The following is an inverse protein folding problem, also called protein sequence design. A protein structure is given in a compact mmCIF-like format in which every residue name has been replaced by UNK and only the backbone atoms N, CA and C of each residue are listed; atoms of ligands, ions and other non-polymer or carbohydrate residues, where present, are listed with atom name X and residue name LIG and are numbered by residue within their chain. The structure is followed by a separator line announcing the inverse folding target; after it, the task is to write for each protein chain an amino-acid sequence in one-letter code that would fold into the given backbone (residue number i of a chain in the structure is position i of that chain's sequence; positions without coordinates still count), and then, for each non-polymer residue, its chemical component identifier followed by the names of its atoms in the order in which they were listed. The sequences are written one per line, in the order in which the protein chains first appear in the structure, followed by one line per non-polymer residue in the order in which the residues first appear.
data_IF_183730038417
#
_entry.id   IF_183730038417
#
_cell.length_a   1.000
_cell.length_b   1.000
_cell.length_c   1.000
_cell.angle_alpha   90.00
_cell.angle_beta   90.00
_cell.angle_gamma   90.00
#
_symmetry.space_group_name_H-M   'P 1'
#
loop_
_entity.id
_entity.type
_entity.pdbx_description
1 polymer ?
#
# COMPACT_ATOMS: atom_id res chain seq x y z
N UNK A 1 -25.70 -20.55 -17.89
CA UNK A 1 -24.54 -20.73 -18.97
C UNK A 1 -23.35 -20.27 -17.96
N UNK A 2 -22.42 -20.27 -17.87
CA UNK A 2 -21.29 -19.31 -17.46
C UNK A 2 -19.93 -19.12 -18.78
N UNK A 3 -20.54 -18.12 -19.05
CA UNK A 3 -19.68 -17.19 -20.18
C UNK A 3 -18.46 -17.35 -19.61
N UNK A 4 -16.85 -17.72 -19.80
CA UNK A 4 -16.12 -17.89 -19.62
C UNK A 4 -15.08 -16.79 -21.07
N UNK A 5 -14.90 -15.45 -20.24
CA UNK A 5 -13.40 -14.38 -21.51
C UNK A 5 -12.67 -15.29 -21.39
N UNK A 6 -12.03 -15.89 -22.27
CA UNK A 6 -10.67 -15.84 -22.16
C UNK A 6 -9.59 -15.25 -23.18
N UNK A 7 -8.27 -14.47 -22.62
CA UNK A 7 -7.83 -13.31 -23.50
C UNK A 7 -6.25 -14.14 -23.33
N UNK A 8 -5.83 -13.63 -24.66
CA UNK A 8 -4.11 -13.65 -24.70
C UNK A 8 -3.55 -12.81 -24.74
N UNK A 9 -2.26 -12.35 -23.90
CA UNK A 9 -1.81 -11.43 -24.30
C UNK A 9 -0.39 -11.26 -24.02
N UNK A 10 0.06 -10.07 -24.72
CA UNK A 10 1.32 -10.02 -25.01
C UNK A 10 2.14 -8.64 -23.93
N UNK A 11 3.12 -9.29 -23.53
CA UNK A 11 3.64 -7.90 -22.27
C UNK A 11 5.05 -7.88 -22.98
N UNK A 12 5.81 -6.68 -21.83
CA UNK A 12 6.96 -6.65 -21.57
C UNK A 12 7.21 -7.03 -20.51
N UNK A 13 8.06 -7.70 -19.84
CA UNK A 13 8.87 -7.82 -18.19
C UNK A 13 9.68 -6.82 -18.03
N UNK A 14 10.27 -6.26 -16.83
CA UNK A 14 10.89 -5.07 -16.29
C UNK A 14 12.44 -5.86 -16.81
N UNK A 15 12.93 -6.56 -17.37
CA UNK A 15 14.20 -6.86 -18.07
C UNK A 15 14.01 -6.60 -19.77
N UNK A 16 12.63 -6.46 -19.85
CA UNK A 16 12.71 -5.84 -21.66
C UNK A 16 12.27 -7.20 -22.52
N UNK A 17 12.33 -8.11 -21.79
CA UNK A 17 11.71 -9.64 -22.54
C UNK A 17 10.28 -10.06 -23.01
N UNK A 18 9.91 -10.28 -24.09
CA UNK A 18 8.81 -10.50 -24.04
C UNK A 18 8.08 -11.47 -23.50
N UNK A 19 6.93 -11.51 -22.84
CA UNK A 19 6.12 -12.75 -22.69
C UNK A 19 4.67 -12.68 -22.87
N UNK A 20 4.32 -13.69 -23.03
CA UNK A 20 3.17 -14.41 -24.05
C UNK A 20 2.18 -15.05 -22.44
N UNK A 21 1.08 -14.54 -21.93
CA UNK A 21 0.12 -15.72 -21.64
C UNK A 21 -1.31 -15.74 -21.55
N UNK A 22 -2.24 -16.43 -21.45
CA UNK A 22 -3.63 -16.89 -21.65
C UNK A 22 -3.92 -16.78 -20.19
N UNK A 23 -4.90 -15.60 -20.26
CA UNK A 23 -5.91 -15.17 -19.09
C UNK A 23 -7.53 -15.40 -18.87
N UNK A 24 -7.95 -16.30 -18.17
CA UNK A 24 -9.35 -16.59 -18.32
C UNK A 24 -10.14 -15.75 -16.85
N UNK A 25 -11.51 -15.20 -17.59
CA UNK A 25 -12.07 -14.16 -16.68
C UNK A 25 -13.87 -14.90 -16.76
N UNK A 26 -14.54 -14.71 -15.54
CA UNK A 26 -16.01 -15.30 -15.79
C UNK A 26 -16.73 -13.66 -16.04
N UNK A 27 -15.99 -12.58 -16.07
CA UNK A 27 -16.96 -11.36 -16.38
C UNK A 27 -15.51 -10.22 -16.72
N UNK A 28 -16.09 -9.63 -17.19
CA UNK A 28 -15.18 -8.36 -17.73
C UNK A 28 -14.84 -7.41 -16.38
N UNK A 29 -15.13 -7.93 -15.40
CA UNK A 29 -14.69 -6.77 -14.36
C UNK A 29 -13.48 -7.57 -13.70
N UNK A 30 -13.77 -8.68 -13.44
CA UNK A 30 -12.43 -9.61 -13.37
C UNK A 30 -11.02 -9.38 -14.57
N UNK A 31 -11.25 -9.41 -15.56
CA UNK A 31 -10.99 -9.26 -16.58
C UNK A 31 -9.90 -8.10 -16.53
N UNK A 32 -10.66 -6.89 -16.35
CA UNK A 32 -10.07 -6.04 -15.95
C UNK A 32 -9.00 -5.72 -14.74
N UNK A 33 -9.67 -6.12 -13.52
CA UNK A 33 -8.87 -6.03 -12.46
C UNK A 33 -7.55 -7.36 -12.78
N UNK A 34 -7.66 -8.50 -13.66
CA UNK A 34 -6.44 -9.09 -13.91
C UNK A 34 -5.66 -8.62 -14.53
N UNK A 35 -5.84 -7.71 -15.79
CA UNK A 35 -4.98 -6.37 -16.24
C UNK A 35 -4.30 -5.91 -15.54
N UNK A 36 -4.79 -5.48 -14.72
CA UNK A 36 -4.37 -4.22 -13.41
C UNK A 36 -3.40 -5.08 -12.78
N UNK A 37 -3.78 -6.02 -12.21
CA UNK A 37 -2.83 -6.93 -11.37
C UNK A 37 -1.68 -6.92 -12.23
N UNK A 38 -1.53 -7.32 -13.50
CA UNK A 38 -0.28 -7.83 -14.67
C UNK A 38 0.75 -6.39 -14.41
N UNK A 39 0.06 -5.15 -14.42
CA UNK A 39 0.35 -3.78 -14.40
C UNK A 39 1.24 -3.42 -13.11
N UNK A 40 0.52 -3.85 -12.15
CA UNK A 40 1.24 -3.74 -10.29
C UNK A 40 2.02 -4.86 -10.53
N UNK A 41 2.36 -6.08 -10.96
CA UNK A 41 3.83 -6.94 -11.03
C UNK A 41 5.20 -6.15 -12.14
N UNK A 42 4.33 -4.83 -12.95
CA UNK A 42 5.37 -4.35 -13.51
C UNK A 42 5.99 -4.56 -14.59
N UNK A 43 4.57 -5.60 -15.69
CA UNK A 43 4.59 -6.17 -17.15
C UNK A 43 4.06 -4.56 -17.64
N UNK A 44 5.26 -3.81 -18.81
CA UNK A 44 4.54 -2.77 -19.51
C UNK A 44 4.66 -3.54 -20.95
N UNK A 45 3.58 -2.21 -21.46
CA UNK A 45 3.44 -2.91 -23.04
C UNK A 45 2.24 -3.92 -22.75
N UNK A 46 1.44 -3.82 -22.59
CA UNK A 46 0.43 -4.87 -22.32
C UNK A 46 -0.66 -5.14 -23.65
N UNK A 47 -0.66 -5.86 -24.58
CA UNK A 47 -1.34 -5.82 -25.81
C UNK A 47 -2.40 -7.32 -26.30
N UNK A 48 -3.22 -7.00 -26.04
CA UNK A 48 -4.25 -8.25 -25.89
C UNK A 48 -4.82 -8.51 -27.62
N UNK A 49 -4.25 -9.62 -27.90
CA UNK A 49 -4.17 -9.96 -29.26
C UNK A 49 -5.57 -10.66 -29.69
N UNK A 50 -6.18 -11.22 -28.56
CA UNK A 50 -7.60 -11.70 -28.68
C UNK A 50 -8.00 -12.14 -27.62
N UNK A 51 -9.85 -11.82 -27.89
CA UNK A 51 -10.33 -12.15 -26.48
C UNK A 51 -11.77 -12.99 -27.21
N UNK A 52 -11.75 -14.48 -26.89
CA UNK A 52 -12.74 -15.42 -27.32
C UNK A 52 -13.67 -15.71 -25.90
N UNK A 53 -14.97 -15.10 -26.32
CA UNK A 53 -15.62 -16.44 -25.39
C UNK A 53 -16.15 -17.62 -25.46
N UNK A 54 -16.04 -18.18 -24.55
CA UNK A 54 -15.79 -19.51 -24.37
C UNK A 54 -16.91 -20.25 -23.74
N UNK A 55 -18.27 -20.66 -24.24
CA UNK A 55 -19.54 -20.82 -23.52
C UNK A 55 -18.87 -22.37 -22.22
N UNK A 56 -18.66 -22.02 -21.34
CA UNK A 56 -18.24 -23.53 -20.48
C UNK A 56 -19.13 -24.29 -20.24
N UNK A 57 -18.97 -25.22 -20.99
CA UNK A 57 -19.77 -26.53 -20.70
C UNK A 57 -19.78 -27.10 -19.60
N UNK A 58 -20.63 -27.10 -18.76
CA UNK A 58 -21.25 -27.54 -17.14
C UNK A 58 -21.10 -29.20 -16.98
N UNK A 59 -19.56 -29.58 -16.88
CA UNK A 59 -19.10 -30.64 -16.58
C UNK A 59 -17.50 -31.13 -16.78
N UNK A 60 -17.09 -30.13 -17.87
CA UNK A 60 -15.68 -30.54 -17.88
C UNK A 60 -15.13 -29.51 -16.97
N UNK A 61 -14.75 -29.69 -15.85
CA UNK A 61 -14.25 -29.02 -15.00
C UNK A 61 -12.62 -30.05 -15.27
N UNK A 62 -11.45 -29.63 -16.09
CA UNK A 62 -10.52 -29.31 -16.35
C UNK A 62 -9.76 -29.13 -15.12
N UNK A 63 -9.16 -30.41 -14.36
CA UNK A 63 -8.05 -30.66 -13.52
C UNK A 63 -6.81 -29.84 -14.39
N UNK A 64 -6.95 -28.48 -14.61
CA UNK A 64 -5.48 -27.62 -14.91
C UNK A 64 -4.92 -27.17 -13.43
N UNK A 65 -5.08 -28.06 -12.77
CA UNK A 65 -3.61 -27.44 -11.31
C UNK A 65 -2.17 -27.64 -11.70
N UNK A 66 -2.11 -26.65 -12.79
CA UNK A 66 -0.66 -26.29 -13.05
C UNK A 66 0.56 -26.70 -11.74
N UNK A 67 0.79 -28.05 -11.42
CA UNK A 67 1.40 -28.77 -10.92
C UNK A 67 2.85 -28.54 -11.88
N UNK A 68 3.57 -27.32 -11.15
CA UNK A 68 5.20 -26.98 -11.56
C UNK A 68 5.79 -27.70 -9.90
N UNK A 69 6.30 -29.28 -10.88
CA UNK A 69 6.69 -30.48 -9.57
C UNK A 69 8.02 -30.22 -9.57
N UNK A 70 8.67 -28.93 -9.17
CA UNK A 70 9.95 -29.12 -7.75
C UNK A 70 10.26 -30.05 -7.46
N UNK A 71 11.08 -31.38 -7.86
CA UNK A 71 10.89 -32.62 -7.41
C UNK A 71 12.11 -31.84 -6.55
N UNK A 72 12.10 -32.27 -5.15
CA UNK A 72 12.99 -32.50 -4.44
C UNK A 72 13.15 -31.21 -2.93
N UNK A 73 12.55 -31.54 -2.17
CA UNK A 73 13.26 -32.22 -0.76
C UNK A 73 13.43 -30.85 0.19
N UNK A 74 12.37 -30.26 0.91
CA UNK A 74 12.96 -29.49 1.94
C UNK A 74 11.17 -28.93 2.26
N UNK A 75 11.07 -28.34 3.32
CA UNK A 75 9.64 -28.35 3.71
C UNK A 75 9.39 -26.69 3.55
N UNK A 76 9.57 -25.88 2.25
CA UNK A 76 9.73 -24.87 2.05
C UNK A 76 9.04 -23.57 2.47
N UNK A 77 8.01 -24.54 3.02
CA UNK A 77 6.32 -23.78 3.28
C UNK A 77 6.15 -22.67 4.93
N UNK A 78 7.42 -23.05 5.53
CA UNK A 78 7.51 -22.23 6.84
C UNK A 78 8.80 -21.31 6.40
N UNK A 79 9.47 -21.74 5.54
CA UNK A 79 10.31 -20.16 5.79
C UNK A 79 9.68 -18.84 4.87
N UNK A 80 8.87 -19.49 3.89
CA UNK A 80 8.62 -18.59 3.08
C UNK A 80 7.51 -17.44 3.84
N UNK A 81 7.08 -18.69 5.12
CA UNK A 81 6.14 -17.41 6.12
C UNK A 81 6.80 -16.58 6.42
N UNK A 82 8.47 -16.72 7.16
CA UNK A 82 8.73 -16.05 7.77
C UNK A 82 9.55 -14.86 7.07
N UNK A 83 9.75 -14.97 6.05
CA UNK A 83 10.28 -13.98 5.19
C UNK A 83 9.57 -13.44 4.80
N UNK A 84 7.70 -12.75 5.19
CA UNK A 84 6.60 -12.51 4.40
C UNK A 84 6.59 -11.81 5.62
N UNK A 85 6.45 -12.14 7.17
CA UNK A 85 6.47 -11.99 8.36
C UNK A 85 7.41 -10.83 8.47
N UNK A 86 8.55 -10.91 8.30
CA UNK A 86 10.04 -10.11 8.18
C UNK A 86 9.40 -9.22 7.31
N UNK A 87 9.74 -9.20 6.27
CA UNK A 87 9.49 -8.50 5.64
C UNK A 87 8.25 -7.48 5.81
N UNK A 88 7.17 -7.80 6.01
CA UNK A 88 6.09 -7.08 6.69
C UNK A 88 6.30 -5.90 7.84
N UNK A 89 7.02 -6.54 8.72
CA UNK A 89 7.51 -5.75 9.59
C UNK A 89 8.88 -4.75 9.77
N UNK A 90 9.03 -4.83 8.86
CA UNK A 90 10.17 -3.97 8.14
C UNK A 90 9.71 -3.05 7.51
N UNK A 91 8.60 -3.33 6.58
CA UNK A 91 7.66 -2.17 5.58
C UNK A 91 6.74 -1.07 7.15
N UNK A 92 6.58 -2.18 8.03
CA UNK A 92 5.59 -1.45 9.00
C UNK A 92 6.67 -0.46 9.87
N UNK A 93 7.87 -0.64 9.89
CA UNK A 93 9.14 0.43 10.65
C UNK A 93 9.62 1.35 9.54
N UNK A 94 9.97 0.80 8.44
CA UNK A 94 10.38 1.88 7.26
C UNK A 94 9.07 2.71 7.32
N UNK A 95 7.70 2.58 6.90
CA UNK A 95 6.53 2.64 6.40
C UNK A 95 6.26 3.84 8.12
N UNK A 96 6.86 3.31 8.65
CA UNK A 96 6.03 4.39 9.85
C UNK A 96 6.91 5.92 10.30
N UNK A 97 8.72 5.37 9.60
CA UNK A 97 9.45 6.62 9.72
C UNK A 97 9.40 7.65 8.51
N UNK A 98 9.20 7.36 7.29
CA UNK A 98 8.58 7.39 6.50
C UNK A 98 7.55 8.90 6.61
N UNK A 99 6.67 8.45 7.09
CA UNK A 99 5.15 9.76 7.52
C UNK A 99 5.72 10.86 8.26
N UNK A 100 6.74 10.98 9.28
CA UNK A 100 7.50 11.55 10.63
C UNK A 100 8.14 12.97 9.80
N UNK A 101 8.52 12.71 8.38
CA UNK A 101 9.15 14.05 7.74
C UNK A 101 8.69 14.89 6.42
N UNK A 102 7.57 15.44 6.83
CA UNK A 102 7.30 16.32 5.94
C UNK A 102 5.98 17.51 6.36
N UNK A 103 6.09 17.81 7.85
CA UNK A 103 5.38 18.90 8.04
C UNK A 103 6.76 19.97 7.78
N UNK A 104 6.06 20.18 6.50
CA UNK A 104 6.68 21.87 5.48
C UNK A 104 6.09 22.61 6.29
N UNK A 105 6.57 22.85 7.16
CA UNK A 105 6.51 24.38 7.67
C UNK A 105 6.44 25.63 6.52
N UNK A 106 5.60 25.56 5.60
CA UNK A 106 5.39 26.37 4.50
C UNK A 106 5.06 28.13 5.12
N UNK A 107 6.00 28.57 5.36
CA UNK A 107 7.07 29.97 6.17
C UNK A 107 5.20 30.49 5.58
N UNK A 108 4.91 30.98 6.81
CA UNK A 108 3.45 31.82 7.14
C UNK A 108 3.75 33.10 6.28
N UNK A 109 3.28 33.08 5.00
CA UNK A 109 2.76 34.57 3.80
C UNK A 109 2.83 35.58 5.09
N UNK A 110 3.82 36.50 5.50
CA UNK A 110 3.65 37.90 5.90
C UNK A 110 3.35 39.08 5.20
N UNK A 111 3.25 38.90 3.49
CA UNK A 111 2.32 39.97 2.57
C UNK A 111 1.39 39.87 2.52
N UNK A 112 0.62 41.33 2.22
CA UNK A 112 -0.71 41.38 2.35
C UNK A 112 -1.05 40.38 0.60
N UNK A 113 -0.18 40.71 -0.23
CA UNK A 113 -0.51 39.93 -1.77
C UNK A 113 -0.17 38.26 -1.68
N UNK A 114 0.47 37.60 -0.28
CA UNK A 114 0.27 36.49 -0.48
C UNK A 114 -0.85 36.06 0.41
N UNK A 115 -1.37 36.72 0.98
CA UNK A 115 -2.55 36.47 1.68
C UNK A 115 -3.91 36.54 0.82
N UNK A 116 -3.85 37.47 -0.16
CA UNK A 116 -4.54 37.88 -1.35
C UNK A 116 -4.70 36.87 -2.21
N UNK A 117 -3.35 36.28 -2.46
CA UNK A 117 -3.03 35.21 -3.59
C UNK A 117 -3.65 33.93 -3.04
N UNK A 118 -3.71 33.16 -2.08
CA UNK A 118 -3.90 32.08 -1.45
C UNK A 118 -4.99 32.29 -1.12
N UNK A 119 -6.26 33.32 -0.67
CA UNK A 119 -7.66 33.73 -0.60
C UNK A 119 -8.14 32.94 -2.06
N UNK A 120 -7.64 33.90 -2.54
CA UNK A 120 -8.09 33.98 -4.56
C UNK A 120 -8.23 32.32 -5.02
N UNK A 121 -6.98 31.62 -4.67
CA UNK A 121 -6.76 30.56 -5.18
C UNK A 121 -8.08 29.34 -4.85
N UNK A 122 -8.63 29.83 -4.11
CA UNK A 122 -9.58 28.90 -2.85
C UNK A 122 -10.85 29.04 -3.27
N UNK A 123 -10.98 30.88 -3.52
CA UNK A 123 -12.68 31.22 -3.35
C UNK A 123 -13.12 31.63 -5.11
N UNK A 124 -11.74 31.98 -5.43
CA UNK A 124 -12.21 32.16 -6.77
C UNK A 124 -12.28 34.16 -6.91
N UNK A 125 -12.84 34.49 -7.46
CA UNK A 125 -13.17 35.74 -7.50
C UNK A 125 -14.46 36.72 -6.29
N UNK A 126 -15.14 35.24 -6.17
CA UNK A 126 -16.37 35.94 -5.06
C UNK A 126 -15.24 37.17 -4.00
N UNK A 127 -15.75 38.08 -3.63
CA UNK A 127 -15.44 38.47 -3.35
C UNK A 127 -15.96 38.89 -1.87
N UNK A 128 -17.16 38.37 -1.57
CA UNK A 128 -17.52 38.50 -0.16
C UNK A 128 -16.84 37.07 0.94
N UNK A 129 -16.35 35.97 0.14
CA UNK A 129 -15.68 35.34 0.62
C UNK A 129 -14.00 35.69 0.55
N UNK A 130 -13.41 36.38 -0.28
CA UNK A 130 -11.98 36.89 -0.49
C UNK A 130 -12.06 37.93 1.06
N UNK A 131 -12.90 38.80 0.92
CA UNK A 131 -12.98 39.77 2.37
C UNK A 131 -13.15 39.01 3.48
N UNK A 132 -13.42 38.04 3.91
CA UNK A 132 -13.51 36.90 4.69
C UNK A 132 -12.44 36.08 5.20
N UNK A 133 -11.98 35.86 4.12
CA UNK A 133 -10.72 34.65 4.39
C UNK A 133 -9.50 35.51 4.64
N UNK A 134 -9.38 37.11 3.64
CA UNK A 134 -8.32 37.65 4.80
C UNK A 134 -8.58 38.94 6.12
N UNK A 135 -9.92 38.84 6.48
CA UNK A 135 -9.82 38.99 7.57
C UNK A 135 -9.51 38.47 8.43
N UNK A 136 -9.68 36.90 8.50
CA UNK A 136 -9.78 35.77 9.06
C UNK A 136 -8.14 35.16 9.56
N UNK A 137 -7.17 35.58 8.21
CA UNK A 137 -6.01 35.44 8.28
C UNK A 137 -5.23 36.96 9.29
N UNK A 138 -5.77 38.11 8.90
CA UNK A 138 -5.28 39.23 9.39
C UNK A 138 -5.49 38.95 10.89
N UNK A 139 -6.66 38.45 11.27
CA UNK A 139 -6.52 38.20 13.19
C UNK A 139 -6.31 37.14 13.58
N UNK A 140 -5.80 36.44 12.39
CA UNK A 140 -4.70 35.26 13.01
C UNK A 140 -3.36 35.59 13.13
N UNK A 141 -2.88 36.20 12.15
CA UNK A 141 -1.33 37.12 12.13
C UNK A 141 -1.33 38.08 13.71
N UNK A 142 -2.25 39.27 14.01
CA UNK A 142 -2.02 39.60 14.99
C UNK A 142 -2.69 39.02 16.87
N UNK A 143 -3.12 37.68 16.49
CA UNK A 143 -3.13 36.77 17.42
C UNK A 143 -2.39 35.19 17.53
N UNK A 144 -1.25 35.30 17.16
CA UNK A 144 -0.59 34.00 17.08
C UNK A 144 -0.68 33.03 18.05
N UNK A 145 -0.99 33.41 19.28
CA UNK A 145 -1.15 32.36 20.60
C UNK A 145 -2.46 31.46 20.24
N UNK A 146 -3.72 32.30 19.54
CA UNK A 146 -5.01 31.20 19.39
C UNK A 146 -4.69 30.14 18.63
N UNK A 147 -4.49 30.25 17.76
CA UNK A 147 -3.74 29.10 16.54
C UNK A 147 -3.32 27.53 17.20
N UNK A 148 -2.47 27.62 18.63
CA UNK A 148 -2.07 26.44 19.22
C UNK A 148 -2.55 25.89 19.67
N UNK A 149 -4.00 25.61 19.81
CA UNK A 149 -5.11 24.92 20.10
C UNK A 149 -4.88 22.92 19.51
N UNK A 150 -4.37 22.75 18.81
CA UNK A 150 -4.95 21.70 17.93
C UNK A 150 -3.24 20.50 17.89
N UNK A 151 -1.95 20.59 18.83
CA UNK A 151 -1.12 20.37 18.53
C UNK A 151 0.06 19.65 19.14
N UNK A 152 -0.34 19.92 20.71
CA UNK A 152 0.60 20.12 21.77
C UNK A 152 0.28 18.36 22.27
N UNK A 153 -1.25 18.08 22.58
CA UNK A 153 -1.75 16.74 23.04
C UNK A 153 -1.77 15.47 22.08
N UNK A 154 -1.48 15.60 20.60
CA UNK A 154 -1.41 14.58 19.47
C UNK A 154 -0.45 13.87 19.69
N UNK A 155 0.91 14.56 19.92
CA UNK A 155 2.32 13.90 19.79
C UNK A 155 2.03 12.99 21.30
N UNK A 156 1.69 13.33 22.23
CA UNK A 156 1.90 12.81 23.62
C UNK A 156 0.93 11.12 23.23
N UNK A 157 -0.09 11.42 22.67
CA UNK A 157 -0.79 10.01 22.23
C UNK A 157 -0.10 9.13 21.64
N UNK A 158 0.52 9.87 19.87
CA UNK A 158 1.63 8.65 19.21
C UNK A 158 2.65 8.29 20.60
N UNK A 159 3.31 8.86 20.76
CA UNK A 159 4.49 8.24 21.76
C UNK A 159 4.16 7.16 22.96
N UNK A 160 2.88 7.94 23.28
CA UNK A 160 2.36 6.42 24.55
C UNK A 160 1.88 5.54 23.58
N UNK A 161 0.82 5.66 22.80
CA UNK A 161 0.54 4.46 21.88
C UNK A 161 1.68 3.35 21.45
N UNK A 162 2.24 3.85 21.25
CA UNK A 162 3.83 3.16 20.43
C UNK A 162 4.52 2.08 21.52
N UNK A 163 4.81 2.79 22.53
CA UNK A 163 5.30 2.42 23.82
C UNK A 163 4.60 1.47 24.64
N UNK A 164 3.41 1.48 24.47
CA UNK A 164 2.37 0.83 24.89
C UNK A 164 2.06 -0.53 24.49
N UNK A 165 1.81 -0.51 22.76
CA UNK A 165 2.18 -1.21 21.76
C UNK A 165 3.48 -2.68 21.98
N UNK A 166 4.94 -2.17 22.23
CA UNK A 166 5.92 -2.36 22.22
C UNK A 166 5.80 -2.98 23.78
N UNK A 167 5.45 -2.82 24.52
CA UNK A 167 5.63 -3.08 26.03
C UNK A 167 4.79 -4.84 25.67
N UNK A 168 3.69 -4.63 25.03
CA UNK A 168 2.97 -5.68 24.76
C UNK A 168 3.38 -6.62 23.78
N UNK A 169 3.79 -6.50 22.74
CA UNK A 169 4.18 -7.14 21.80
C UNK A 169 5.78 -7.91 21.69
N UNK A 170 6.65 -7.43 22.74
CA UNK A 170 7.94 -7.97 23.19
C UNK A 170 7.84 -9.27 23.59
N UNK A 171 7.22 -9.46 24.85
CA UNK A 171 7.03 -10.50 25.69
C UNK A 171 6.65 -12.00 24.68
N UNK A 172 5.91 -12.02 24.30
CA UNK A 172 4.64 -12.92 23.55
C UNK A 172 6.46 -12.87 22.24
N UNK A 173 7.06 -12.18 21.34
CA UNK A 173 7.73 -12.67 20.73
C UNK A 173 9.05 -13.48 21.22
N UNK A 174 9.31 -12.54 22.53
CA UNK A 174 10.53 -13.14 23.01
C UNK A 174 10.38 -14.48 23.78
N UNK A 175 9.37 -14.97 24.37
CA UNK A 175 9.36 -16.45 24.44
C UNK A 175 9.61 -17.28 23.52
N UNK A 176 9.42 -17.14 22.68
CA UNK A 176 9.18 -18.03 21.60
C UNK A 176 10.67 -18.39 20.54
N UNK A 177 11.30 -16.91 20.81
CA UNK A 177 12.54 -17.53 20.50
C UNK A 177 13.87 -18.50 20.78
N UNK A 178 13.11 -18.29 22.78
CA UNK A 178 13.93 -19.31 23.86
C UNK A 178 13.67 -20.67 23.40
N UNK A 179 12.58 -20.85 23.02
CA UNK A 179 11.64 -22.46 22.72
C UNK A 179 12.81 -22.80 21.65
N UNK A 180 12.73 -21.96 20.66
CA UNK A 180 13.62 -22.57 19.31
C UNK A 180 15.38 -23.15 19.62
N UNK A 181 16.07 -22.11 20.28
CA UNK A 181 17.33 -22.21 21.19
C UNK A 181 17.27 -23.69 22.04
N UNK A 182 16.56 -24.00 22.28
CA UNK A 182 16.63 -25.22 23.64
C UNK A 182 16.30 -26.95 22.37
N UNK A 183 15.45 -26.60 21.76
CA UNK A 183 15.28 -27.77 21.17
C UNK A 183 16.08 -28.12 19.65
N UNK A 184 16.94 -27.26 19.20
CA UNK A 184 18.53 -27.38 18.25
C UNK A 184 19.42 -27.88 19.46
N UNK A 185 19.60 -27.61 20.35
CA UNK A 185 20.70 -28.06 21.29
C UNK A 185 20.59 -29.33 21.64
N UNK A 186 19.73 -29.99 21.47
CA UNK A 186 19.12 -31.41 22.06
C UNK A 186 19.99 -32.52 20.90
N UNK A 187 19.49 -32.66 19.95
CA UNK A 187 19.93 -33.23 18.61
C UNK A 187 21.33 -33.80 18.78
N UNK A 188 22.24 -32.91 19.51
CA UNK A 188 23.58 -32.90 19.29
C UNK A 188 24.47 -34.08 20.16
N UNK A 189 23.36 -35.06 20.99
CA UNK A 189 23.84 -35.99 22.14
C UNK A 189 23.72 -37.38 21.82
#
# INVERSE_FOLDING_TARGET
MNTVIVFTYKATDQSGQPVSGKVEAPNKEEALQKIETLRQLGFQNITIEHADIVDQKPGESEEVAAQSQVKGGMPVAATVCHVLAVLWTLICIFGFFSGVVAVSSKGKPTSPEAIMSECKKTWGDDYAMLETCIKAKEEAAKNPQKQTGGTAEGIAITVGFFFWMMLWFFPVVGLEIIAIAITVGSKKK
#
